data_IF_647955799481
#
_entry.id   IF_647955799481
#
_cell.length_a   1.000
_cell.length_b   1.000
_cell.length_c   1.000
_cell.angle_alpha   90.00
_cell.angle_beta   90.00
_cell.angle_gamma   90.00
#
_symmetry.space_group_name_H-M   'P 1'
#
loop_
_entity.id
_entity.type
_entity.pdbx_description
1 polymer ?
#
# COMPACT_ATOMS: atom_id res chain seq x y z
N UNK A 1 4.47 63.92 -17.11
CA UNK A 1 5.47 64.60 -17.13
C UNK A 1 5.49 64.48 -15.41
N UNK A 2 6.26 63.62 -15.08
CA UNK A 2 6.91 63.65 -13.70
C UNK A 2 7.78 62.36 -13.31
N UNK A 3 9.20 62.26 -13.14
CA UNK A 3 9.81 61.14 -13.23
C UNK A 3 9.61 60.99 -12.17
N UNK A 4 10.52 59.34 -11.75
CA UNK A 4 10.77 58.21 -11.21
C UNK A 4 11.93 58.16 -10.95
N UNK A 5 12.65 58.33 -10.03
CA UNK A 5 14.03 58.05 -9.68
C UNK A 5 14.51 56.26 -9.51
N UNK A 6 15.13 56.53 -10.15
CA UNK A 6 16.33 54.96 -10.25
C UNK A 6 16.89 55.06 -9.06
N UNK A 7 16.35 53.52 -8.01
CA UNK A 7 17.57 52.97 -6.74
C UNK A 7 18.16 51.84 -7.34
N UNK A 8 19.81 52.24 -7.03
CA UNK A 8 20.69 51.20 -7.43
C UNK A 8 20.92 50.26 -6.62
N UNK A 9 21.14 49.01 -7.38
CA UNK A 9 21.63 48.30 -6.23
C UNK A 9 22.88 47.82 -6.62
N UNK A 10 22.96 47.62 -4.73
CA UNK A 10 24.65 46.96 -4.29
C UNK A 10 24.79 46.13 -4.18
N UNK A 11 25.72 45.86 -4.75
CA UNK A 11 26.22 44.42 -4.34
C UNK A 11 27.52 44.51 -3.90
N UNK A 12 27.07 43.06 -2.47
CA UNK A 12 27.88 43.01 -1.55
C UNK A 12 28.11 41.52 -2.07
N UNK A 13 29.77 41.56 -2.03
CA UNK A 13 30.85 40.95 -2.17
C UNK A 13 31.41 39.86 -1.31
N UNK A 14 30.95 39.02 -0.57
CA UNK A 14 31.61 38.15 0.56
C UNK A 14 32.36 37.19 0.24
N UNK A 15 33.71 37.17 0.48
CA UNK A 15 34.92 36.40 0.42
C UNK A 15 35.12 35.45 1.44
N UNK A 16 34.76 34.25 0.79
CA UNK A 16 35.32 32.76 1.54
C UNK A 16 36.95 32.58 2.22
N UNK A 17 36.91 32.52 3.06
CA UNK A 17 38.61 32.16 2.96
C UNK A 17 38.82 30.62 2.61
N UNK A 18 39.82 30.18 2.19
CA UNK A 18 40.11 28.74 1.76
C UNK A 18 40.73 28.25 2.76
N UNK A 19 39.96 27.01 3.20
CA UNK A 19 41.10 26.48 4.62
C UNK A 19 41.77 24.96 3.54
N UNK A 20 42.66 24.83 4.56
CA UNK A 20 43.61 23.43 4.30
C UNK A 20 43.38 22.30 4.03
N UNK A 21 43.40 21.57 3.34
CA UNK A 21 43.34 20.06 3.25
C UNK A 21 44.49 19.88 4.06
N UNK A 22 44.74 19.20 5.35
CA UNK A 22 45.90 18.28 5.40
C UNK A 22 45.67 16.74 5.82
N UNK A 23 46.32 16.19 4.76
CA UNK A 23 46.49 14.98 4.59
C UNK A 23 47.03 14.17 6.07
N UNK A 24 45.82 13.42 6.53
CA UNK A 24 47.06 12.52 7.24
C UNK A 24 47.30 10.61 6.76
N UNK A 25 48.07 10.75 6.14
CA UNK A 25 48.34 9.48 6.11
C UNK A 25 48.50 8.23 6.65
N UNK A 26 47.95 7.55 7.54
CA UNK A 26 47.59 6.38 8.55
C UNK A 26 47.70 5.03 7.68
N UNK A 27 49.42 4.86 8.14
CA UNK A 27 49.77 3.55 7.92
C UNK A 27 49.18 2.46 8.22
N UNK A 28 48.71 1.07 7.55
CA UNK A 28 47.72 0.36 8.17
C UNK A 28 49.07 -0.85 7.85
N UNK A 29 49.76 -1.32 8.78
CA UNK A 29 50.71 -3.05 8.14
C UNK A 29 49.25 -4.05 8.48
N UNK A 30 49.58 -4.65 7.56
CA UNK A 30 48.69 -6.15 7.29
C UNK A 30 49.64 -7.17 8.26
N UNK A 31 49.02 -7.64 9.17
CA UNK A 31 49.64 -9.32 9.78
C UNK A 31 49.53 -10.23 8.28
N UNK A 32 50.44 -11.08 8.63
CA UNK A 32 51.26 -12.18 7.49
C UNK A 32 50.16 -13.46 7.60
N UNK A 33 49.50 -13.74 6.70
CA UNK A 33 48.77 -15.37 6.69
C UNK A 33 49.74 -16.22 7.35
N UNK A 34 49.58 -16.81 8.19
CA UNK A 34 50.17 -17.90 8.37
C UNK A 34 49.35 -19.34 7.58
N UNK A 35 50.61 -20.30 6.22
CA UNK A 35 50.14 -21.24 6.00
C UNK A 35 50.09 -22.07 6.70
N UNK A 36 49.04 -22.95 6.99
CA UNK A 36 49.21 -23.84 7.45
C UNK A 36 48.69 -25.32 6.57
N UNK A 37 49.59 -26.26 6.30
CA UNK A 37 49.24 -27.22 5.40
C UNK A 37 47.99 -27.88 5.84
N UNK A 38 47.38 -28.38 4.57
CA UNK A 38 46.40 -28.82 4.51
C UNK A 38 46.47 -30.49 4.59
N UNK A 39 46.15 -31.09 5.38
CA UNK A 39 45.77 -32.35 6.17
C UNK A 39 44.57 -32.96 4.66
N UNK A 40 45.66 -34.27 4.06
CA UNK A 40 44.44 -34.81 2.97
C UNK A 40 43.85 -35.64 3.86
N UNK A 41 42.82 -35.18 4.64
CA UNK A 41 41.39 -36.85 4.71
C UNK A 41 40.52 -36.76 5.47
N UNK A 42 39.48 -35.92 4.20
CA UNK A 42 37.90 -35.62 4.29
C UNK A 42 37.29 -36.90 3.86
N UNK A 43 36.53 -37.70 4.84
CA UNK A 43 35.86 -38.95 4.30
C UNK A 43 34.82 -38.17 3.17
N UNK A 44 34.95 -38.99 2.33
CA UNK A 44 33.43 -39.23 1.06
C UNK A 44 32.23 -38.61 2.13
N UNK A 45 31.58 -37.53 1.48
CA UNK A 45 30.40 -37.25 1.91
C UNK A 45 29.47 -38.47 1.55
N UNK A 46 28.48 -39.16 2.76
CA UNK A 46 27.73 -39.96 2.28
C UNK A 46 26.42 -39.31 2.30
N UNK A 47 25.82 -39.71 0.81
CA UNK A 47 24.39 -39.86 0.42
C UNK A 47 23.61 -39.90 1.49
N UNK A 48 22.69 -38.52 2.17
CA UNK A 48 22.41 -38.09 3.21
C UNK A 48 21.24 -38.36 2.53
N UNK A 49 20.01 -40.30 2.61
CA UNK A 49 18.82 -39.88 2.25
C UNK A 49 18.04 -38.97 3.13
N UNK A 50 17.10 -38.60 2.31
CA UNK A 50 16.21 -37.50 3.19
C UNK A 50 15.48 -38.28 4.76
N UNK A 51 15.84 -37.74 5.78
CA UNK A 51 15.34 -38.00 6.93
C UNK A 51 13.42 -38.17 6.82
N UNK A 52 13.47 -39.36 7.00
CA UNK A 52 11.71 -40.34 7.02
C UNK A 52 11.01 -39.29 8.29
N UNK A 53 10.01 -38.11 7.60
CA UNK A 53 8.85 -37.46 8.48
C UNK A 53 8.99 -35.84 8.52
N UNK A 54 9.63 -35.37 7.60
CA UNK A 54 9.19 -34.05 7.41
C UNK A 54 7.45 -33.95 6.70
N UNK A 55 6.85 -33.57 7.72
CA UNK A 55 5.46 -33.40 7.17
C UNK A 55 5.61 -32.47 5.92
N UNK A 56 4.77 -32.90 4.97
CA UNK A 56 4.86 -31.39 3.88
C UNK A 56 4.17 -30.24 4.30
N UNK A 57 4.70 -29.02 4.55
CA UNK A 57 4.29 -27.54 5.03
C UNK A 57 3.06 -27.47 4.63
N UNK A 58 2.06 -27.52 5.71
CA UNK A 58 0.94 -27.14 4.95
C UNK A 58 0.44 -25.21 5.42
N UNK A 59 -0.48 -25.32 4.11
CA UNK A 59 -1.21 -23.46 4.13
C UNK A 59 -1.58 -22.89 6.29
N UNK A 60 -1.07 -22.17 6.72
CA UNK A 60 -1.65 -21.45 7.45
C UNK A 60 -3.25 -21.82 7.44
N UNK A 61 -3.60 -22.31 8.73
CA UNK A 61 -5.15 -22.34 8.96
C UNK A 61 -5.68 -20.94 8.79
N UNK A 62 -6.90 -20.94 7.55
CA UNK A 62 -7.51 -19.74 7.48
C UNK A 62 -8.25 -19.39 9.28
N UNK A 63 -7.38 -18.31 9.63
CA UNK A 63 -8.11 -17.48 10.83
C UNK A 63 -9.36 -17.47 10.58
N UNK A 64 -10.69 -17.21 11.60
CA UNK A 64 -12.05 -16.76 11.58
C UNK A 64 -11.66 -15.34 10.35
N UNK A 65 -12.46 -15.43 9.34
CA UNK A 65 -13.23 -14.68 8.08
C UNK A 65 -12.60 -13.05 9.40
N UNK A 66 -12.85 -12.39 8.36
CA UNK A 66 -12.58 -10.66 8.59
C UNK A 66 -13.87 -10.39 9.21
N UNK A 67 -13.81 -9.26 10.27
CA UNK A 67 -15.03 -9.24 10.92
C UNK A 67 -14.69 -7.63 11.13
N UNK A 68 -16.29 -6.87 10.72
CA UNK A 68 -16.07 -5.27 11.16
C UNK A 68 -16.00 -4.90 12.66
N UNK A 69 -14.94 -4.00 12.72
CA UNK A 69 -14.30 -3.48 14.39
C UNK A 69 -15.95 -2.46 14.51
N UNK A 70 -15.68 -1.60 15.40
CA UNK A 70 -16.49 -1.07 16.46
C UNK A 70 -16.01 0.60 15.11
N UNK A 71 -17.07 1.15 15.17
CA UNK A 71 -16.74 2.58 13.76
C UNK A 71 -16.97 2.39 12.41
N UNK A 72 -16.92 0.49 12.32
CA UNK A 72 -16.87 0.91 10.71
C UNK A 72 -18.47 1.34 10.19
N UNK A 73 -18.29 2.06 8.51
CA UNK A 73 -19.20 2.79 7.86
C UNK A 73 -19.89 1.41 6.94
N UNK A 74 -21.12 1.49 7.54
CA UNK A 74 -22.06 0.36 6.87
C UNK A 74 -21.02 -1.37 6.99
N UNK A 75 -21.05 -1.81 7.76
CA UNK A 75 -20.26 -2.82 8.03
C UNK A 75 -20.40 -4.37 7.04
N UNK A 76 -21.78 -4.18 6.74
CA UNK A 76 -21.83 -5.55 5.90
C UNK A 76 -21.89 -5.30 4.43
N UNK A 77 -21.19 -4.02 3.69
CA UNK A 77 -21.14 -3.97 2.37
C UNK A 77 -19.39 -4.67 2.67
N UNK A 78 -18.65 -4.47 3.85
CA UNK A 78 -17.28 -4.59 4.15
C UNK A 78 -16.77 -6.30 4.51
N UNK A 79 -18.45 -6.79 5.22
CA UNK A 79 -17.78 -8.02 5.38
C UNK A 79 -18.88 -9.21 4.10
N UNK A 80 -19.62 -8.71 3.18
CA UNK A 80 -19.98 -8.70 1.75
C UNK A 80 -18.56 -8.76 0.69
N UNK A 81 -17.95 -7.96 0.51
CA UNK A 81 -17.02 -7.90 -0.05
C UNK A 81 -15.44 -9.48 0.36
N UNK A 82 -15.44 -9.17 1.47
CA UNK A 82 -14.44 -9.78 2.62
C UNK A 82 -14.70 -11.38 2.22
N UNK A 83 -16.02 -11.53 2.45
CA UNK A 83 -16.49 -12.61 2.59
C UNK A 83 -16.24 -13.52 1.11
N UNK A 84 -16.60 -12.76 0.35
CA UNK A 84 -16.46 -13.15 -1.07
C UNK A 84 -15.01 -13.55 -1.92
N UNK A 85 -14.14 -12.56 -1.30
CA UNK A 85 -12.68 -12.76 -1.69
C UNK A 85 -12.03 -14.01 -0.84
N UNK A 86 -12.08 -14.46 0.36
CA UNK A 86 -12.11 -15.51 1.63
C UNK A 86 -12.25 -16.62 0.88
N UNK A 87 -13.95 -16.32 0.32
CA UNK A 87 -14.20 -17.65 -0.26
C UNK A 87 -13.95 -18.48 -2.01
N UNK A 88 -13.61 -17.34 -2.54
CA UNK A 88 -13.63 -17.29 -3.85
C UNK A 88 -11.19 -17.77 -3.93
N UNK A 89 -11.28 -17.27 -2.68
CA UNK A 89 -9.37 -17.61 -2.98
C UNK A 89 -8.77 -18.44 -2.23
N UNK A 90 -9.54 -18.90 -1.29
CA UNK A 90 -9.51 -20.39 -0.50
C UNK A 90 -9.90 -21.81 -1.34
N UNK A 91 -9.23 -22.52 -1.34
CA UNK A 91 -9.57 -23.58 -2.77
C UNK A 91 -8.37 -25.15 -2.70
N UNK A 92 -8.77 -25.83 -2.85
CA UNK A 92 -7.77 -27.01 -2.87
C UNK A 92 -8.35 -27.58 -4.48
N UNK A 93 -7.39 -27.69 -5.46
CA UNK A 93 -7.62 -28.80 -6.35
C UNK A 93 -7.43 -30.23 -5.91
N UNK A 94 -8.88 -31.00 -6.18
CA UNK A 94 -9.05 -32.57 -6.19
C UNK A 94 -8.01 -32.87 -7.43
N UNK A 95 -7.11 -33.66 -7.54
CA UNK A 95 -6.40 -34.53 -8.39
C UNK A 95 -7.11 -34.21 -9.56
N UNK A 96 -7.21 -33.33 -10.48
CA UNK A 96 -7.95 -32.59 -12.02
C UNK A 96 -9.30 -32.40 -12.11
N UNK A 97 -9.98 -32.41 -10.68
CA UNK A 97 -11.31 -31.56 -10.76
C UNK A 97 -11.22 -30.33 -9.98
N UNK A 98 -12.04 -28.84 -9.89
CA UNK A 98 -11.81 -28.10 -9.35
C UNK A 98 -13.41 -28.25 -8.19
N UNK A 99 -13.09 -28.25 -7.18
CA UNK A 99 -13.78 -28.59 -5.90
C UNK A 99 -14.08 -27.26 -5.86
N UNK A 100 -15.45 -26.63 -5.89
CA UNK A 100 -16.50 -25.85 -5.64
C UNK A 100 -16.36 -25.75 -4.04
N UNK A 101 -16.37 -24.89 -3.29
CA UNK A 101 -16.17 -25.47 -1.93
C UNK A 101 -17.82 -25.39 -2.18
N UNK A 102 -18.21 -26.85 -1.07
CA UNK A 102 -19.56 -27.03 -1.01
C UNK A 102 -19.69 -26.06 0.78
N UNK A 103 -20.44 -25.21 0.74
CA UNK A 103 -20.95 -25.08 2.16
C UNK A 103 -20.53 -23.41 1.80
N UNK A 104 -22.11 -22.75 1.34
CA UNK A 104 -22.94 -21.50 1.54
C UNK A 104 -23.42 -20.57 0.19
N UNK A 105 -24.45 -20.31 0.38
CA UNK A 105 -25.42 -20.41 -0.93
C UNK A 105 -24.61 -19.85 -2.33
N UNK A 106 -25.46 -20.08 -3.22
CA UNK A 106 -24.66 -20.06 -4.40
C UNK A 106 -24.53 -18.00 -4.36
N UNK A 107 -23.25 -18.09 -4.57
CA UNK A 107 -22.29 -16.56 -5.07
C UNK A 107 -22.20 -16.14 -6.61
N UNK A 108 -23.19 -15.92 -7.22
CA UNK A 108 -22.58 -15.29 -8.74
C UNK A 108 -21.51 -15.36 -8.70
N UNK A 109 -20.58 -16.39 -9.49
CA UNK A 109 -19.25 -16.20 -9.98
C UNK A 109 -19.30 -15.52 -10.77
N UNK A 110 -18.55 -14.07 -10.72
CA UNK A 110 -18.38 -13.07 -11.55
C UNK A 110 -17.19 -13.93 -12.34
N UNK A 111 -17.59 -13.66 -13.93
CA UNK A 111 -16.91 -14.61 -14.65
C UNK A 111 -15.05 -14.20 -14.58
N UNK A 112 -14.81 -13.11 -14.03
CA UNK A 112 -13.49 -12.71 -14.05
C UNK A 112 -12.37 -12.86 -12.44
N UNK A 113 -13.30 -13.56 -11.71
CA UNK A 113 -12.84 -13.76 -10.62
C UNK A 113 -11.48 -15.01 -10.13
N UNK A 114 -12.19 -15.87 -11.26
CA UNK A 114 -10.74 -17.43 -10.83
C UNK A 114 -9.87 -17.11 -11.68
N UNK A 115 -9.67 -15.97 -12.17
CA UNK A 115 -8.52 -15.79 -13.44
C UNK A 115 -7.16 -15.09 -12.22
N UNK A 116 -7.54 -14.05 -11.04
CA UNK A 116 -6.95 -13.32 -10.35
C UNK A 116 -6.79 -14.15 -9.06
N UNK A 117 -7.34 -14.86 -8.40
CA UNK A 117 -6.80 -15.49 -7.46
C UNK A 117 -6.57 -17.42 -7.59
N UNK A 118 -7.01 -17.48 -8.71
CA UNK A 118 -6.18 -19.34 -9.05
C UNK A 118 -4.56 -18.69 -9.84
N UNK A 119 -3.67 -19.53 -9.36
CA UNK A 119 -2.73 -19.82 -9.94
C UNK A 119 -2.07 -21.04 -10.41
N UNK A 120 -1.98 -20.81 -12.02
CA UNK A 120 -1.41 -22.19 -12.66
C UNK A 120 -0.25 -23.03 -11.40
N UNK A 121 -0.63 -24.60 -11.46
CA UNK A 121 0.65 -24.68 -11.52
C UNK A 121 0.21 -24.91 -9.89
N UNK A 122 -0.69 -24.38 -8.85
CA UNK A 122 -1.01 -24.02 -7.58
C UNK A 122 -2.27 -25.31 -6.90
N UNK A 123 -1.63 -25.98 -6.20
CA UNK A 123 -2.62 -27.09 -6.04
C UNK A 123 -3.68 -26.85 -4.61
N UNK A 124 -3.52 -25.59 -3.98
CA UNK A 124 -4.73 -25.19 -2.57
C UNK A 124 -3.67 -23.34 -2.71
N UNK A 125 -4.68 -22.80 -2.27
CA UNK A 125 -4.91 -21.64 -2.09
C UNK A 125 -5.33 -21.33 -0.85
N UNK A 126 -4.81 -20.26 0.44
CA UNK A 126 -5.62 -19.69 1.61
C UNK A 126 -5.52 -18.24 1.56
N UNK A 127 -6.37 -17.47 1.70
CA UNK A 127 -6.50 -16.14 1.82
C UNK A 127 -7.13 -15.74 3.55
N UNK A 128 -5.98 -14.73 3.85
CA UNK A 128 -5.92 -13.77 4.59
C UNK A 128 -6.54 -12.19 4.43
N UNK A 129 -7.66 -11.91 5.02
CA UNK A 129 -7.39 -10.71 4.84
C UNK A 129 -6.97 -9.73 5.53
N UNK A 130 -6.18 -8.90 5.10
CA UNK A 130 -6.00 -7.78 5.86
C UNK A 130 -6.41 -6.58 6.20
N UNK A 131 -7.22 -5.63 5.32
CA UNK A 131 -8.19 -5.05 5.69
C UNK A 131 -8.91 -4.30 4.10
N UNK A 132 -10.69 -4.17 4.41
CA UNK A 132 -11.13 -3.81 3.69
C UNK A 132 -11.39 -2.27 3.56
N UNK A 133 -10.38 -1.43 2.71
CA UNK A 133 -11.05 0.31 2.84
C UNK A 133 -12.20 0.62 1.48
N UNK A 134 -12.95 1.38 2.12
CA UNK A 134 -13.94 1.98 0.97
C UNK A 134 -12.90 2.85 0.20
N UNK A 135 -13.78 2.31 -1.51
CA UNK A 135 -12.84 3.18 -2.54
C UNK A 135 -14.41 4.10 -2.83
N UNK A 136 -15.41 3.70 -2.63
CA UNK A 136 -16.80 4.62 -3.02
C UNK A 136 -17.78 3.77 -2.33
N UNK A 137 -18.71 4.80 -1.79
CA UNK A 137 -19.98 4.48 -1.32
C UNK A 137 -21.51 5.26 -1.83
N UNK A 138 -22.10 4.75 -2.52
CA UNK A 138 -23.73 5.08 -2.76
C UNK A 138 -24.65 4.92 -2.20
N UNK A 139 -26.21 5.06 -2.19
CA UNK A 139 -26.99 4.71 -1.47
C UNK A 139 -27.26 2.76 -1.76
N UNK A 140 -26.86 2.13 -3.45
CA UNK A 140 -27.02 1.39 -3.95
C UNK A 140 -25.60 0.93 -4.58
N UNK A 141 -25.07 1.69 -4.50
CA UNK A 141 -23.61 1.01 -5.14
C UNK A 141 -22.58 0.97 -4.24
N UNK A 142 -21.20 0.09 -4.22
CA UNK A 142 -20.03 0.32 -3.59
C UNK A 142 -18.66 -0.13 -4.23
N UNK A 143 -17.67 0.45 -4.12
CA UNK A 143 -16.80 0.29 -4.27
C UNK A 143 -15.51 -0.09 -2.66
N UNK A 144 -14.81 -1.37 -2.71
CA UNK A 144 -14.72 -1.93 -1.63
C UNK A 144 -12.98 -2.60 -1.84
N UNK A 145 -11.72 -1.81 -1.35
CA UNK A 145 -10.47 -2.65 -1.84
C UNK A 145 -10.07 -2.89 -0.59
N UNK A 146 -10.33 -4.04 -1.29
CA UNK A 146 -9.74 -5.62 -0.20
C UNK A 146 -8.26 -5.71 -0.42
N UNK A 147 -7.45 -5.47 0.57
CA UNK A 147 -5.93 -5.96 0.59
C UNK A 147 -6.05 -7.61 1.60
N UNK A 148 -4.95 -7.72 0.93
CA UNK A 148 -5.28 -9.21 1.45
C UNK A 148 -4.04 -10.20 1.14
N UNK A 149 -3.64 -11.54 2.08
CA UNK A 149 -2.57 -11.66 1.33
C UNK A 149 -3.48 -13.50 1.59
N UNK A 150 -2.24 -14.17 0.23
CA UNK A 150 -2.57 -15.51 -0.82
C UNK A 150 -1.65 -15.90 -0.04
N UNK A 151 -1.74 -17.44 0.50
CA UNK A 151 -1.02 -18.59 0.14
C UNK A 151 -0.72 -19.27 -0.56
N UNK A 152 -0.31 -20.03 -1.19
CA UNK A 152 -0.45 -20.99 -2.47
C UNK A 152 0.58 -22.05 -2.36
N UNK A 153 0.01 -23.20 -2.41
CA UNK A 153 0.47 -24.65 -2.31
C UNK A 153 0.95 -25.35 -3.53
N UNK A 154 2.24 -25.49 -3.81
CA UNK A 154 2.70 -26.50 -5.05
C UNK A 154 3.92 -26.82 -5.06
N UNK A 155 3.85 -27.78 -6.03
CA UNK A 155 5.24 -29.12 -6.10
C UNK A 155 6.41 -28.22 -5.21
N UNK A 156 6.23 -27.29 -5.77
CA UNK A 156 7.62 -26.32 -5.18
C UNK A 156 7.65 -26.16 -3.44
N UNK A 157 6.58 -26.25 -2.88
CA UNK A 157 6.16 -25.90 -1.41
C UNK A 157 5.29 -24.66 -1.40
N UNK A 158 5.30 -24.00 -0.40
CA UNK A 158 4.82 -22.81 -0.34
C UNK A 158 5.15 -21.35 -0.77
N UNK A 159 4.12 -20.53 -1.51
CA UNK A 159 4.48 -19.24 -1.69
C UNK A 159 3.53 -18.25 -1.01
N UNK A 160 3.73 -17.49 -0.64
CA UNK A 160 2.44 -16.24 -0.35
C UNK A 160 2.87 -14.93 -1.28
N UNK A 161 1.77 -14.09 -1.43
CA UNK A 161 1.52 -12.97 -2.13
C UNK A 161 0.65 -11.76 -1.47
N UNK A 162 0.94 -10.52 -1.73
CA UNK A 162 -0.24 -9.54 -1.15
C UNK A 162 -0.84 -9.02 -2.34
N UNK A 163 -2.19 -9.17 -2.14
CA UNK A 163 -2.76 -8.50 -3.28
C UNK A 163 -3.84 -7.21 -2.56
N UNK A 164 -4.43 -6.05 -3.93
CA UNK A 164 -5.31 -5.56 -3.30
C UNK A 164 -6.10 -5.14 -4.77
N UNK A 165 -7.33 -5.25 -4.44
CA UNK A 165 -8.18 -5.72 -5.42
C UNK A 165 -9.33 -4.87 -5.14
N UNK A 166 -10.24 -4.23 -6.08
CA UNK A 166 -11.42 -3.47 -6.41
C UNK A 166 -12.83 -4.13 -6.64
N UNK A 167 -13.01 -4.11 -5.38
CA UNK A 167 -14.64 -5.50 -5.48
C UNK A 167 -15.87 -4.36 -5.44
N UNK A 168 -16.89 -4.57 -6.57
CA UNK A 168 -17.40 -3.92 -6.50
C UNK A 168 -18.92 -4.95 -6.21
N UNK A 169 -19.81 -3.74 -5.55
CA UNK A 169 -21.23 -4.19 -4.88
C UNK A 169 -21.97 -3.50 -5.48
N UNK A 170 -23.62 -4.14 -5.53
CA UNK A 170 -24.66 -3.45 -6.03
C UNK A 170 -25.61 -4.06 -4.53
N UNK A 171 -26.32 -3.61 -4.33
CA UNK A 171 -27.16 -3.03 -3.46
C UNK A 171 -28.92 -3.88 -3.78
N UNK A 172 -29.41 -4.66 -3.77
CA UNK A 172 -30.34 -5.45 -4.38
C UNK A 172 -31.82 -5.21 -3.93
N UNK A 173 -32.59 -5.89 -4.53
CA UNK A 173 -34.24 -5.82 -3.92
C UNK A 173 -34.32 -6.21 -2.72
N UNK A 174 -34.89 -5.69 -1.45
CA UNK A 174 -34.24 -6.41 -1.05
C UNK A 174 -33.05 -6.32 0.66
N UNK A 175 -32.59 -4.87 0.23
CA UNK A 175 -31.24 -4.34 0.56
C UNK A 175 -30.11 -5.40 1.15
N UNK A 176 -30.08 -6.52 0.62
CA UNK A 176 -29.04 -7.02 0.65
C UNK A 176 -28.04 -6.43 -0.07
N UNK A 177 -26.75 -6.68 0.06
CA UNK A 177 -25.72 -6.28 -0.91
C UNK A 177 -24.88 -7.43 -1.29
N UNK A 178 -24.53 -7.30 -2.50
CA UNK A 178 -23.53 -8.36 -3.78
C UNK A 178 -22.76 -7.91 -4.71
N UNK A 179 -21.46 -8.83 -4.14
CA UNK A 179 -20.60 -8.61 -5.59
C UNK A 179 -21.10 -8.73 -6.82
N UNK A 180 -20.86 -7.78 -7.01
CA UNK A 180 -21.07 -7.62 -8.76
C UNK A 180 -20.22 -8.26 -9.61
N UNK A 181 -19.17 -7.56 -9.40
CA UNK A 181 -17.47 -7.69 -9.86
C UNK A 181 -16.78 -7.64 -9.32
N UNK A 182 -15.34 -7.73 -9.93
CA UNK A 182 -13.82 -7.27 -9.34
C UNK A 182 -13.41 -6.99 -10.58
N UNK A 183 -12.66 -6.21 -10.54
CA UNK A 183 -11.69 -5.19 -11.38
C UNK A 183 -10.41 -5.80 -10.77
N UNK A 184 -9.93 -5.76 -12.32
CA UNK A 184 -8.13 -6.53 -12.30
C UNK A 184 -7.52 -5.64 -12.04
N UNK A 185 -6.30 -5.34 -10.86
CA UNK A 185 -5.22 -4.16 -10.40
C UNK A 185 -4.44 -3.61 -12.09
N UNK A 186 -4.42 -2.74 -12.22
CA UNK A 186 -4.05 -1.87 -13.05
C UNK A 186 -2.36 -1.78 -12.47
N UNK A 187 -1.54 -0.88 -13.47
CA UNK A 187 -0.06 -1.03 -13.36
C UNK A 187 0.13 0.35 -13.43
N UNK A 188 1.07 1.65 -13.01
CA UNK A 188 1.78 2.40 -13.50
C UNK A 188 1.81 2.61 -14.68
N UNK A 189 2.60 1.66 -15.06
CA UNK A 189 3.28 1.16 -16.36
C UNK A 189 4.32 0.79 -15.97
N UNK A 190 5.20 0.84 -17.73
CA UNK A 190 6.39 0.22 -17.48
C UNK A 190 7.66 1.03 -17.26
N UNK A 191 8.68 0.94 -15.76
CA UNK A 191 9.46 1.24 -14.93
C UNK A 191 10.36 2.13 -15.39
N UNK A 192 10.26 3.35 -15.01
CA UNK A 192 11.54 4.30 -14.90
C UNK A 192 12.63 3.90 -13.86
N UNK A 193 13.94 4.78 -13.99
CA UNK A 193 14.57 4.98 -13.12
C UNK A 193 13.77 5.72 -11.73
N UNK A 194 14.30 5.20 -10.57
CA UNK A 194 13.90 5.42 -9.18
C UNK A 194 14.58 6.93 -8.67
N UNK A 195 13.57 7.78 -8.68
CA UNK A 195 14.05 8.83 -7.89
C UNK A 195 14.85 8.76 -6.79
N UNK A 196 15.71 9.85 -5.76
CA UNK A 196 16.03 9.91 -4.40
C UNK A 196 15.08 9.44 -3.46
N UNK A 197 13.74 10.18 -3.50
CA UNK A 197 12.53 9.80 -2.60
C UNK A 197 12.30 9.01 -2.79
N UNK A 198 12.21 7.95 -3.99
CA UNK A 198 11.25 6.85 -4.23
C UNK A 198 12.12 5.67 -3.24
N UNK A 199 13.60 6.05 -3.54
CA UNK A 199 14.61 5.07 -2.94
C UNK A 199 14.60 4.83 -1.58
N UNK A 200 14.14 6.47 -1.07
CA UNK A 200 14.30 6.15 0.47
C UNK A 200 13.06 5.95 0.99
N UNK A 201 12.16 6.36 0.36
CA UNK A 201 10.59 5.69 0.74
C UNK A 201 10.57 4.50 1.17
N UNK A 202 10.79 3.18 0.28
CA UNK A 202 11.41 1.91 -0.14
C UNK A 202 12.09 1.29 1.06
N UNK A 203 13.00 2.52 1.77
CA UNK A 203 13.90 1.65 2.42
C UNK A 203 13.82 2.83 4.02
N UNK A 204 12.95 3.03 4.04
CA UNK A 204 12.34 4.02 5.68
C UNK A 204 11.26 3.00 6.36
N UNK A 205 11.91 2.16 7.53
CA UNK A 205 10.87 1.40 7.88
C UNK A 205 10.32 2.14 8.72
N UNK A 206 10.04 3.43 8.74
CA UNK A 206 8.63 4.32 9.55
C UNK A 206 7.93 4.03 8.08
N UNK A 207 7.88 3.74 6.76
CA UNK A 207 7.39 4.04 5.77
C UNK A 207 6.56 1.85 5.44
N UNK A 208 6.07 1.39 5.98
CA UNK A 208 5.23 0.33 5.78
C UNK A 208 4.20 0.30 4.32
N UNK A 209 5.34 -0.18 3.32
CA UNK A 209 3.92 -0.64 1.88
C UNK A 209 3.22 -1.62 2.10
N UNK A 210 2.17 -1.78 1.75
CA UNK A 210 1.31 -2.64 1.35
C UNK A 210 2.48 -3.18 0.12
N UNK A 211 2.63 -5.01 -0.29
CA UNK A 211 3.04 -5.29 -1.37
C UNK A 211 2.71 -4.64 -2.77
N UNK A 212 1.42 -3.59 -2.78
CA UNK A 212 0.73 -3.48 -4.19
C UNK A 212 1.42 -1.93 -4.15
N UNK A 213 1.74 -0.84 -3.04
CA UNK A 213 2.32 -0.18 -3.13
C UNK A 213 3.83 -0.22 -3.28
N UNK A 214 4.09 -1.06 -2.44
CA UNK A 214 5.57 -1.06 -3.34
C UNK A 214 6.25 -1.38 -4.59
N UNK A 215 5.21 -2.10 -5.16
CA UNK A 215 5.30 -2.34 -6.71
C UNK A 215 4.78 -1.11 -7.42
N UNK A 216 4.38 -0.35 -6.76
CA UNK A 216 3.84 0.94 -7.29
C UNK A 216 4.75 2.07 -7.77
N UNK A 217 5.55 2.29 -6.05
CA UNK A 217 6.72 3.00 -5.92
C UNK A 217 7.99 2.78 -6.75
N UNK A 218 7.87 1.21 -7.06
CA UNK A 218 9.13 0.57 -7.88
C UNK A 218 9.06 0.73 -9.28
N UNK A 219 7.65 1.66 -10.11
CA UNK A 219 7.88 1.88 -10.90
C UNK A 219 8.73 3.12 -11.09
N UNK A 220 8.57 3.64 -10.70
CA UNK A 220 9.33 5.28 -10.37
C UNK A 220 8.72 6.05 -10.79
N UNK A 221 6.53 5.66 -10.92
CA UNK A 221 5.65 6.51 -11.67
C UNK A 221 5.17 7.45 -10.76
N UNK A 222 5.58 7.13 -9.03
CA UNK A 222 4.79 7.81 -8.10
C UNK A 222 5.12 9.21 -8.21
N UNK A 223 4.31 10.20 -8.20
CA UNK A 223 4.17 11.65 -7.92
C UNK A 223 5.52 12.24 -7.05
N UNK A 224 6.66 12.54 -7.21
CA UNK A 224 8.03 13.51 -6.61
C UNK A 224 6.59 13.40 -5.45
N UNK A 225 5.79 14.76 -5.24
CA UNK A 225 5.46 15.37 -4.41
C UNK A 225 4.90 14.59 -3.30
N UNK A 226 4.07 13.67 -3.93
CA UNK A 226 3.55 12.60 -2.81
C UNK A 226 4.88 11.95 -2.34
N UNK A 227 5.90 11.24 -2.67
CA UNK A 227 6.91 10.91 -2.14
C UNK A 227 7.48 11.37 -1.14
N UNK A 228 7.84 12.70 -1.42
CA UNK A 228 7.94 13.87 -0.12
C UNK A 228 7.22 14.34 0.91
N UNK A 229 5.92 14.13 0.67
CA UNK A 229 4.92 14.09 1.85
C UNK A 229 5.05 12.65 2.49
N UNK A 230 5.35 11.61 1.93
CA UNK A 230 5.42 10.73 2.71
C UNK A 230 6.94 10.05 3.46
N UNK A 231 7.76 11.04 3.29
CA UNK A 231 9.01 11.64 4.14
C UNK A 231 8.43 12.54 5.10
N UNK A 232 8.23 13.40 4.84
CA UNK A 232 8.09 14.57 5.44
C UNK A 232 7.36 14.04 6.62
N UNK A 233 6.09 13.36 6.42
CA UNK A 233 5.24 12.42 7.61
C UNK A 233 5.56 11.27 8.28
N UNK A 234 6.78 10.84 7.85
CA UNK A 234 7.61 9.78 8.44
C UNK A 234 8.42 10.12 9.74
N UNK A 235 8.90 11.43 9.28
CA UNK A 235 9.63 12.34 10.59
C UNK A 235 9.08 12.27 11.56
N UNK A 236 7.75 12.28 11.80
CA UNK A 236 6.75 12.58 13.00
C UNK A 236 6.14 11.33 13.58
N UNK A 237 6.05 10.08 12.21
CA UNK A 237 5.00 9.30 12.08
C UNK A 237 5.07 8.26 12.22
N UNK A 238 5.38 6.82 12.53
CA UNK A 238 5.18 5.44 11.95
C UNK A 238 3.48 5.60 10.52
N UNK A 239 4.20 5.13 9.12
CA UNK A 239 2.77 5.11 8.44
C UNK A 239 2.48 3.56 8.01
N UNK A 240 1.44 3.33 7.81
CA UNK A 240 0.95 1.74 7.29
C UNK A 240 0.20 2.23 6.18
N UNK A 241 0.31 2.31 4.59
CA UNK A 241 0.10 2.69 3.54
C UNK A 241 -0.56 1.32 3.10
N UNK A 242 -1.56 1.56 2.76
CA UNK A 242 -2.89 0.39 2.12
C UNK A 242 -2.34 0.34 0.52
N UNK A 243 -2.73 1.70 -0.12
CA UNK A 243 -2.44 1.87 -1.50
C UNK A 243 -1.82 2.92 -2.60
N UNK A 244 -1.20 2.87 -3.54
CA UNK A 244 -1.42 3.69 -4.37
C UNK A 244 -2.02 3.90 -5.50
N UNK A 245 -1.39 3.08 -6.46
CA UNK A 245 -2.26 2.73 -7.31
C UNK A 245 -2.79 1.05 -7.63
N UNK A 246 -2.23 0.49 -7.66
CA UNK A 246 -2.06 -0.64 -8.09
C UNK A 246 -3.52 -1.41 -6.76
N UNK A 247 -4.54 -1.84 -7.55
CA UNK A 247 -5.77 -2.22 -6.73
C UNK A 247 -6.87 -0.73 -6.31
N UNK A 248 -6.12 0.16 -6.84
CA UNK A 248 -7.32 1.03 -6.23
C UNK A 248 -8.09 1.69 -7.45
N UNK A 249 -9.34 1.94 -7.30
CA UNK A 249 -10.50 2.47 -8.38
C UNK A 249 -9.88 3.84 -8.82
N UNK A 250 -10.09 3.46 -10.60
CA UNK A 250 -9.56 4.23 -11.25
C UNK A 250 -9.93 5.94 -12.14
N UNK A 251 -11.22 5.79 -11.13
CA UNK A 251 -12.31 7.16 -11.57
C UNK A 251 -12.56 7.63 -9.83
N UNK A 252 -12.78 8.83 -9.72
CA UNK A 252 -13.50 8.91 -8.67
C UNK A 252 -15.14 8.47 -8.42
N UNK A 253 -15.30 7.91 -7.34
CA UNK A 253 -16.48 6.91 -7.33
C UNK A 253 -17.73 8.27 -7.13
N UNK A 254 -18.56 8.41 -7.56
CA UNK A 254 -19.52 7.36 -9.18
C UNK A 254 -19.16 8.22 -10.20
N UNK A 255 -18.78 8.75 -10.39
CA UNK A 255 -17.81 9.46 -11.69
C UNK A 255 -16.88 9.14 -12.75
N UNK A 256 -16.77 9.49 -13.55
CA UNK A 256 -15.92 9.34 -15.07
C UNK A 256 -15.09 10.36 -14.43
N UNK A 257 -14.74 11.38 -13.57
CA UNK A 257 -13.37 11.61 -13.07
C UNK A 257 -12.42 10.98 -12.94
N UNK A 258 -11.15 11.11 -13.68
CA UNK A 258 -9.58 10.45 -13.39
C UNK A 258 -9.70 10.61 -11.71
N UNK A 259 -9.05 9.42 -11.11
CA UNK A 259 -8.66 9.41 -9.71
C UNK A 259 -6.95 9.83 -9.52
N UNK A 260 -6.85 10.87 -8.67
CA UNK A 260 -5.00 10.95 -8.60
C UNK A 260 -4.35 9.81 -8.80
N UNK A 261 -4.94 8.65 -7.88
CA UNK A 261 -4.52 7.30 -7.65
C UNK A 261 -4.07 6.56 -9.07
N UNK A 262 -4.83 7.21 -9.80
CA UNK A 262 -4.76 6.63 -11.13
C UNK A 262 -4.01 7.04 -12.12
N UNK A 263 -2.98 8.05 -11.78
CA UNK A 263 -2.21 8.70 -12.14
C UNK A 263 -0.75 8.69 -10.98
N UNK A 264 -0.63 7.90 -10.02
CA UNK A 264 0.14 8.14 -8.97
C UNK A 264 0.30 8.94 -8.12
N UNK A 265 -0.80 9.74 -8.08
CA UNK A 265 -0.81 11.24 -7.39
C UNK A 265 -1.59 11.56 -6.04
N UNK A 266 -2.10 10.19 -5.42
CA UNK A 266 -2.37 9.98 -4.13
C UNK A 266 -2.03 8.28 -3.45
N UNK A 267 -2.19 8.18 -2.21
CA UNK A 267 -1.89 7.49 -1.10
C UNK A 267 -2.93 7.27 -0.20
N UNK A 268 -3.23 6.07 0.30
CA UNK A 268 -4.11 5.84 1.22
C UNK A 268 -3.52 5.21 2.15
N UNK A 269 -3.56 6.03 3.24
CA UNK A 269 -2.86 5.69 4.66
C UNK A 269 -3.75 5.05 5.63
N UNK A 270 -3.61 3.85 6.03
CA UNK A 270 -4.05 2.49 6.66
C UNK A 270 -4.44 3.05 8.48
N UNK A 271 -2.83 2.91 8.61
CA UNK A 271 -2.15 3.25 10.09
C UNK A 271 -1.42 4.48 10.20
N UNK A 272 -1.57 4.83 11.45
CA UNK A 272 -0.73 5.51 11.75
C UNK A 272 0.01 5.34 13.07
N UNK A 273 1.32 4.78 13.86
CA UNK A 273 1.87 4.39 14.52
C UNK A 273 1.35 3.18 14.94
N UNK A 274 1.13 2.48 14.15
CA UNK A 274 0.67 1.24 14.52
C UNK A 274 -0.74 1.10 14.82
N UNK A 275 -1.40 1.73 14.79
CA UNK A 275 -3.46 2.16 14.94
C UNK A 275 -3.51 2.37 13.78
N UNK A 276 -4.77 1.89 13.43
CA UNK A 276 -5.65 1.51 12.00
C UNK A 276 -6.48 3.19 12.36
N UNK A 277 -6.55 4.13 11.39
CA UNK A 277 -6.76 4.83 11.51
C UNK A 277 -8.95 4.56 12.14
N UNK A 278 -9.26 3.81 11.65
CA UNK A 278 -10.80 3.34 12.29
C UNK A 278 -10.99 2.93 14.16
N UNK A 279 -9.29 2.60 14.41
CA UNK A 279 -9.25 2.36 15.69
C UNK A 279 -10.17 2.84 16.71
N UNK A 280 -10.76 2.73 17.80
CA UNK A 280 -11.92 3.64 18.50
C UNK A 280 -10.74 4.35 19.59
N UNK A 281 -9.24 3.42 20.07
CA UNK A 281 -8.82 4.03 20.79
C UNK A 281 -7.69 5.40 20.00
N UNK A 282 -7.56 5.59 18.62
CA UNK A 282 -6.68 6.47 17.78
C UNK A 282 -7.79 7.81 18.48
N UNK A 283 -6.25 8.61 18.75
CA UNK A 283 -6.87 9.93 19.26
C UNK A 283 -7.35 11.08 18.55
N UNK A 284 -8.22 11.30 17.97
CA UNK A 284 -8.92 12.23 17.36
C UNK A 284 -7.32 13.76 17.00
N UNK A 285 -7.02 14.47 18.39
CA UNK A 285 -6.11 14.89 18.27
C UNK A 285 -4.91 14.38 17.29
N UNK A 286 -4.37 13.48 17.28
CA UNK A 286 -3.50 12.67 16.41
C UNK A 286 -3.83 12.79 15.09
N UNK A 287 -5.22 12.30 14.99
CA UNK A 287 -5.57 12.37 13.11
C UNK A 287 -5.74 13.95 12.74
N UNK A 288 -6.14 14.48 13.19
CA UNK A 288 -6.46 16.04 12.87
C UNK A 288 -4.67 16.44 12.61
N UNK A 289 -4.31 16.17 13.36
CA UNK A 289 -2.54 17.11 13.24
C UNK A 289 -1.70 16.47 12.13
N UNK A 290 -1.96 15.00 12.02
CA UNK A 290 -2.01 14.01 10.99
C UNK A 290 -2.12 14.79 9.61
N UNK A 291 -3.26 15.08 9.46
CA UNK A 291 -4.22 15.50 8.52
C UNK A 291 -3.73 16.86 7.90
N UNK A 292 -3.12 17.92 8.71
CA UNK A 292 -2.80 19.03 8.59
C UNK A 292 -1.55 18.88 8.21
N UNK A 293 -0.68 18.52 8.84
CA UNK A 293 0.79 17.63 8.80
C UNK A 293 1.01 17.50 6.74
N UNK A 294 0.20 17.20 6.49
CA UNK A 294 0.38 16.08 5.36
C UNK A 294 0.03 17.81 4.11
N UNK A 295 -0.65 18.47 4.76
CA UNK A 295 -1.45 19.95 4.39
C UNK A 295 -0.08 20.72 3.98
N UNK A 296 0.37 20.78 5.32
CA UNK A 296 1.44 21.63 5.31
C UNK A 296 2.75 21.25 4.56
N UNK A 297 2.95 19.85 4.16
CA UNK A 297 4.16 19.37 3.32
C UNK A 297 3.86 19.22 1.97
N UNK A 298 2.79 19.99 1.42
CA UNK A 298 2.02 20.39 0.42
C UNK A 298 0.95 19.15 -0.39
N UNK A 299 0.50 18.71 0.46
CA UNK A 299 -0.97 18.40 -0.02
C UNK A 299 -2.08 19.12 -0.77
N UNK A 300 -2.76 18.81 -1.49
CA UNK A 300 -3.86 19.66 -2.21
C UNK A 300 -5.02 19.03 -2.06
N UNK A 301 -5.51 17.80 -1.65
CA UNK A 301 -6.52 16.94 -1.11
C UNK A 301 -5.67 16.11 0.07
N UNK A 302 -6.77 16.39 1.13
CA UNK A 302 -6.79 15.59 2.72
C UNK A 302 -8.08 14.81 2.98
N UNK A 303 -8.52 13.91 2.85
CA UNK A 303 -10.00 13.26 2.92
C UNK A 303 -9.24 12.08 4.40
N UNK A 304 -10.36 12.29 5.17
CA UNK A 304 -10.06 11.80 6.57
C UNK A 304 -11.30 12.21 7.40
N UNK A 305 -11.49 11.46 8.49
CA UNK A 305 -12.41 11.59 9.61
C UNK A 305 -12.65 13.05 9.73
N UNK A 306 -12.16 13.95 9.40
CA UNK A 306 -12.25 15.46 10.07
C UNK A 306 -12.14 16.24 8.74
N UNK A 307 -13.35 17.07 8.58
CA UNK A 307 -12.66 17.62 7.80
C UNK A 307 -12.39 19.63 8.44
N UNK A 308 -11.15 20.13 8.15
CA UNK A 308 -10.47 21.14 8.86
C UNK A 308 -10.16 22.50 7.95
N UNK A 309 -11.74 22.40 6.97
CA UNK A 309 -11.51 23.65 5.84
C UNK A 309 -11.62 25.36 7.21
N UNK A 310 -12.11 24.54 8.04
CA UNK A 310 -12.10 26.32 8.85
C UNK A 310 -10.64 27.13 8.96
N UNK A 311 -9.60 26.64 8.58
CA UNK A 311 -8.15 27.07 8.71
C UNK A 311 -7.66 26.88 7.22
N UNK A 312 -8.01 25.14 6.58
CA UNK A 312 -6.85 25.50 5.16
C UNK A 312 -8.22 25.13 4.16
N UNK A 313 -8.05 25.24 3.03
CA UNK A 313 -8.63 24.75 1.78
C UNK A 313 -7.90 23.43 1.69
N UNK A 314 -8.84 22.11 1.45
CA UNK A 314 -8.50 20.86 0.42
C UNK A 314 -8.60 19.99 1.77
N UNK A 315 -8.97 20.04 2.75
CA UNK A 315 -9.76 18.97 3.56
C UNK A 315 -10.94 18.80 3.21
N UNK A 316 -11.42 16.79 3.55
CA UNK A 316 -12.94 16.80 3.42
C UNK A 316 -13.03 15.23 4.15
N UNK A 317 -14.05 15.53 4.15
CA UNK A 317 -14.74 14.33 4.98
C UNK A 317 -16.23 13.48 4.47
N UNK A 318 -16.23 12.47 4.10
CA UNK A 318 -17.24 11.42 3.93
C UNK A 318 -17.15 10.33 4.37
N UNK A 319 -18.25 9.45 4.20
CA UNK A 319 -18.68 7.92 4.63
C UNK A 319 -17.26 6.81 3.96
N UNK A 320 -16.50 7.36 3.30
CA UNK A 320 -15.58 6.98 2.01
C UNK A 320 -14.25 6.66 3.12
N UNK A 321 -13.99 7.94 3.56
CA UNK A 321 -12.66 8.25 4.26
C UNK A 321 -12.94 8.41 5.88
N UNK A 322 -13.54 7.32 6.25
CA UNK A 322 -13.57 7.23 7.96
C UNK A 322 -12.71 6.40 8.25
N UNK A 323 -12.22 5.35 7.61
CA UNK A 323 -11.09 4.35 7.41
C UNK A 323 -9.76 3.82 7.58
N UNK A 324 -9.64 5.57 6.71
CA UNK A 324 -8.40 5.57 6.16
C UNK A 324 -8.05 7.34 6.09
N UNK A 325 -6.36 7.81 5.76
CA UNK A 325 -6.35 9.08 5.26
C UNK A 325 -6.13 8.67 3.88
N UNK A 326 -7.26 9.86 3.36
CA UNK A 326 -6.47 10.30 1.92
C UNK A 326 -5.45 10.79 0.95
N UNK A 327 -4.43 11.25 0.38
CA UNK A 327 -3.72 12.28 0.66
C UNK A 327 -3.42 12.64 -1.03
N UNK A 328 -3.66 13.61 -1.84
CA UNK A 328 -3.67 13.56 -2.95
C UNK A 328 -3.29 14.88 -3.08
N UNK A 329 -2.41 14.97 -4.72
CA UNK A 329 -1.61 16.52 -5.14
C UNK A 329 -2.31 16.60 -6.66
N UNK A 330 -2.78 17.67 -6.72
CA UNK A 330 -3.09 18.25 -8.12
C UNK A 330 -2.06 19.20 -8.24
N UNK A 331 -0.96 18.89 -9.47
CA UNK A 331 -0.10 19.90 -10.50
C UNK A 331 -1.56 21.08 -10.91
N UNK A 332 -0.43 21.68 -10.55
CA UNK A 332 -1.14 23.49 -11.21
C UNK A 332 -2.04 24.27 -10.30
N UNK A 333 -2.37 23.43 -9.23
CA UNK A 333 -3.26 24.17 -7.73
C UNK A 333 -2.37 25.30 -7.34
N UNK A 334 -2.86 26.67 -7.62
CA UNK A 334 -2.30 27.47 -7.50
C UNK A 334 -2.62 28.25 -5.63
N UNK A 335 -3.46 27.25 -5.16
CA UNK A 335 -3.43 27.40 -3.27
C UNK A 335 -2.32 26.54 -3.13
N UNK A 336 -1.84 25.63 -3.49
CA UNK A 336 -1.22 24.43 -3.15
C UNK A 336 0.10 25.05 -2.25
N UNK A 337 0.48 26.01 -2.35
CA UNK A 337 1.70 26.80 -1.45
C UNK A 337 1.39 27.79 -0.78
N UNK A 338 -0.27 28.00 -0.28
CA UNK A 338 -0.86 28.39 0.83
C UNK A 338 -1.41 27.90 1.84
N UNK A 339 -1.32 26.59 1.17
CA UNK A 339 -2.11 25.61 2.61
C UNK A 339 -0.92 24.78 3.01
#
# INVERSE_FOLDING_TARGET
VSDLPRRRALALMVSLPAAALASCALNRTNPRADTHPLDPKAPAAADGAPAPGAQPAQLSPQTSGWKAGPGEVLPEVKQTATAFIESAGTWRTARGVQASSEGSGAVPQAPLTASILEVPGAESSSVQVVYPQYGGITTDTAAVIVLFDQQLRGPGGITSRQLALDVRLLRRAGGMWEVDRINPPTSLGSAVPLSAAATEVLTDRRIRLSSPAQTDVNTGRVDEQILQILLGLAEDYELGIQVIHTGHIQTVFPTSRVSNHAVGRAVDIREIDGKTVIDPTMSPSVLARFMQRASELGATEVGGPFDLNAERKGFFTDDVHQDHIHIGVTPGDPLAHLR
#
